data_IF_748572528639
#
_entry.id   IF_748572528639
#
_cell.length_a   1.000
_cell.length_b   1.000
_cell.length_c   1.000
_cell.angle_alpha   90.00
_cell.angle_beta   90.00
_cell.angle_gamma   90.00
#
_symmetry.space_group_name_H-M   'P 1'
#
loop_
_entity.id
_entity.type
_entity.pdbx_description
1 polymer ?
#
# COMPACT_ATOMS: atom_id res chain seq x y z
N UNK A 1 15.38 71.65 -53.15
CA UNK A 1 16.11 71.13 -52.98
C UNK A 1 15.34 69.95 -51.85
N UNK A 2 15.05 68.68 -52.92
CA UNK A 2 15.07 67.50 -52.73
C UNK A 2 15.68 67.25 -51.32
N UNK A 3 15.10 66.03 -50.76
CA UNK A 3 14.51 64.21 -51.46
C UNK A 3 13.77 64.01 -50.45
N UNK A 4 12.51 63.12 -50.72
CA UNK A 4 11.94 61.93 -50.94
C UNK A 4 12.79 60.70 -49.46
N UNK A 5 11.49 60.12 -49.53
CA UNK A 5 11.97 58.58 -49.13
C UNK A 5 11.73 58.88 -47.23
N UNK A 6 11.00 57.55 -47.02
CA UNK A 6 9.62 56.23 -47.79
C UNK A 6 10.01 55.41 -46.21
N UNK A 7 8.48 54.93 -46.69
CA UNK A 7 8.06 53.62 -45.88
C UNK A 7 9.06 52.78 -44.63
N UNK A 8 8.49 52.43 -43.76
CA UNK A 8 8.13 51.18 -43.67
C UNK A 8 7.19 50.12 -42.80
N UNK A 9 6.80 49.16 -43.06
CA UNK A 9 5.41 48.52 -41.75
C UNK A 9 5.80 48.28 -40.51
N UNK A 10 4.96 47.59 -39.85
CA UNK A 10 5.15 47.22 -38.69
C UNK A 10 6.14 45.89 -38.41
N UNK A 11 5.91 45.14 -37.35
CA UNK A 11 5.71 44.16 -36.76
C UNK A 11 4.92 44.11 -35.92
N UNK A 12 3.75 43.69 -35.42
CA UNK A 12 2.82 43.62 -34.36
C UNK A 12 3.30 42.49 -33.52
N UNK A 13 4.16 42.19 -32.63
CA UNK A 13 4.32 40.96 -31.39
C UNK A 13 3.90 41.15 -30.74
N UNK A 14 2.33 40.78 -30.40
CA UNK A 14 1.81 40.84 -29.60
C UNK A 14 2.81 39.11 -28.27
N UNK A 15 3.27 39.23 -27.65
CA UNK A 15 3.99 38.47 -26.61
C UNK A 15 2.87 37.53 -26.25
N UNK A 16 2.29 36.88 -26.61
CA UNK A 16 1.23 36.19 -25.70
C UNK A 16 2.27 35.01 -25.09
N UNK A 17 2.50 35.49 -24.22
CA UNK A 17 3.35 34.70 -23.23
C UNK A 17 2.02 33.21 -22.74
N UNK A 18 2.61 32.44 -23.38
CA UNK A 18 1.61 31.14 -22.88
C UNK A 18 1.95 30.59 -21.59
N UNK A 19 1.45 31.34 -20.99
CA UNK A 19 1.72 30.37 -19.67
C UNK A 19 0.74 29.05 -19.67
N UNK A 20 1.66 28.06 -19.96
CA UNK A 20 1.97 26.77 -19.64
C UNK A 20 1.50 26.68 -18.50
N UNK A 21 0.22 26.30 -18.20
CA UNK A 21 -0.47 26.20 -16.73
C UNK A 21 0.43 24.31 -16.75
N UNK A 22 1.24 24.83 -15.96
CA UNK A 22 1.84 23.21 -15.24
C UNK A 22 0.87 22.48 -14.83
N UNK A 23 0.26 21.65 -15.09
CA UNK A 23 -1.04 20.30 -14.34
C UNK A 23 0.16 19.91 -13.52
N UNK A 24 0.04 20.33 -12.54
CA UNK A 24 1.52 19.50 -11.27
C UNK A 24 0.26 18.18 -11.32
N UNK A 25 1.10 17.25 -11.42
CA UNK A 25 0.86 15.90 -11.14
C UNK A 25 0.74 15.94 -9.55
N UNK A 26 -0.66 15.64 -9.36
CA UNK A 26 -0.99 15.48 -7.83
C UNK A 26 -1.25 13.75 -7.85
N UNK A 27 0.37 13.37 -7.28
CA UNK A 27 0.10 12.06 -6.99
C UNK A 27 -0.81 11.75 -5.58
N UNK A 28 -1.96 10.96 -5.64
CA UNK A 28 -2.91 10.91 -4.55
C UNK A 28 -1.84 10.16 -3.82
N UNK A 29 -1.81 10.27 -2.40
CA UNK A 29 -1.11 9.14 -1.58
C UNK A 29 -1.58 8.09 -1.76
N UNK A 30 -1.29 7.13 -2.05
CA UNK A 30 -1.88 5.83 -2.12
C UNK A 30 -2.80 5.40 -0.56
N UNK A 31 -3.66 5.30 -1.13
CA UNK A 31 -4.81 5.31 -0.08
C UNK A 31 -4.38 3.84 1.27
N UNK A 32 -4.70 4.43 1.83
CA UNK A 32 -3.80 2.95 3.29
C UNK A 32 -5.30 2.49 3.18
N UNK A 33 -5.40 1.05 3.48
CA UNK A 33 -5.91 0.35 3.51
C UNK A 33 -5.73 -1.09 4.48
N UNK A 34 -6.66 -0.74 5.76
CA UNK A 34 -6.55 -2.15 6.72
C UNK A 34 -7.68 -3.28 5.98
N UNK A 35 -6.87 -4.06 5.25
CA UNK A 35 -8.35 -5.01 4.80
C UNK A 35 -8.79 -6.10 5.97
N UNK A 36 -9.77 -5.75 6.80
CA UNK A 36 -10.68 -6.52 7.36
C UNK A 36 -10.97 -7.46 6.93
N UNK A 37 -11.06 -9.08 7.37
CA UNK A 37 -11.46 -10.20 6.92
C UNK A 37 -11.65 -10.01 5.75
N UNK A 38 -10.28 -9.96 4.36
CA UNK A 38 -10.31 -10.33 3.50
C UNK A 38 -10.51 -11.25 2.76
N UNK A 39 -11.52 -10.64 1.70
CA UNK A 39 -11.90 -11.66 0.55
C UNK A 39 -11.18 -12.69 -0.24
N UNK A 40 -10.99 -13.41 -0.97
CA UNK A 40 -9.92 -14.23 -2.00
C UNK A 40 -9.73 -13.07 -3.11
N UNK A 41 -10.47 -12.29 -3.43
CA UNK A 41 -9.94 -11.41 -4.29
C UNK A 41 -9.36 -10.35 -3.96
N UNK A 42 -10.13 -9.81 -2.86
CA UNK A 42 -9.07 -8.25 -2.15
C UNK A 42 -7.59 -9.02 -1.71
N UNK A 43 -7.55 -10.43 -1.38
CA UNK A 43 -6.16 -11.17 -1.00
C UNK A 43 -5.19 -10.84 -2.34
N UNK A 44 -5.79 -11.75 -3.14
CA UNK A 44 -5.09 -11.76 -4.45
C UNK A 44 -4.86 -10.35 -4.99
N UNK A 45 -5.59 -9.45 -5.30
CA UNK A 45 -5.23 -7.85 -5.75
C UNK A 45 -3.95 -7.39 -4.84
N UNK A 46 -4.07 -7.17 -3.67
CA UNK A 46 -3.60 -6.70 -2.28
C UNK A 46 -1.84 -7.25 -2.11
N UNK A 47 -2.58 -8.83 -1.80
CA UNK A 47 -1.10 -9.30 -1.27
C UNK A 47 -0.69 -9.94 -2.49
N UNK A 48 -1.08 -10.23 -3.66
CA UNK A 48 -0.57 -11.16 -4.81
C UNK A 48 0.12 -10.21 -5.73
N UNK A 49 -0.32 -9.14 -5.72
CA UNK A 49 0.07 -8.14 -6.92
C UNK A 49 0.83 -7.76 -7.15
N UNK A 50 2.27 -7.84 -7.98
CA UNK A 50 3.77 -7.41 -7.71
C UNK A 50 3.82 -5.86 -8.30
N UNK A 51 2.92 -5.39 -8.29
CA UNK A 51 3.10 -3.91 -8.78
C UNK A 51 2.60 -2.97 -7.37
N UNK A 52 2.41 -3.87 -6.76
CA UNK A 52 1.75 -3.46 -5.46
C UNK A 52 3.50 -2.98 -4.64
N UNK A 53 4.12 -1.73 -4.17
CA UNK A 53 5.11 -0.91 -3.66
C UNK A 53 5.33 -1.63 -2.25
N UNK A 54 4.31 -1.79 -1.64
CA UNK A 54 3.72 -1.96 0.07
C UNK A 54 3.71 -2.68 0.27
N UNK A 55 4.64 -3.43 1.21
CA UNK A 55 4.48 -4.91 1.90
C UNK A 55 3.05 -5.06 2.32
N UNK A 56 2.70 -5.84 2.67
CA UNK A 56 1.18 -6.36 2.84
C UNK A 56 1.46 -7.30 3.44
N UNK A 57 1.01 -7.63 5.87
CA UNK A 57 1.05 -7.76 6.70
C UNK A 57 -0.22 -9.08 6.13
N UNK A 58 -0.79 -10.42 6.31
CA UNK A 58 -1.64 -11.01 6.25
C UNK A 58 -1.47 -11.79 7.83
N UNK A 59 -2.56 -11.29 8.98
CA UNK A 59 -2.82 -12.10 10.41
C UNK A 59 -3.89 -12.98 10.06
N UNK A 60 -3.53 -13.90 10.01
CA UNK A 60 -4.44 -15.44 10.17
C UNK A 60 -4.87 -15.78 11.43
N UNK A 61 -5.87 -15.39 11.30
CA UNK A 61 -6.83 -15.92 12.67
C UNK A 61 -8.43 -16.15 13.04
N UNK A 62 -8.72 -16.29 14.04
CA UNK A 62 -10.40 -17.02 13.94
C UNK A 62 -11.00 -16.03 15.50
N UNK A 63 -12.36 -15.90 15.48
CA UNK A 63 -12.86 -15.19 16.38
C UNK A 63 -12.59 -15.61 18.14
N UNK A 64 -12.29 -17.59 18.14
CA UNK A 64 -12.17 -18.45 18.72
C UNK A 64 -10.88 -18.00 19.29
N UNK A 65 -9.88 -17.45 18.77
CA UNK A 65 -8.37 -17.15 19.38
C UNK A 65 -7.90 -16.20 20.14
N UNK A 66 -8.24 -16.76 21.47
CA UNK A 66 -8.08 -15.68 22.34
C UNK A 66 -6.88 -14.68 21.89
N UNK A 67 -5.20 -15.42 21.71
CA UNK A 67 -4.60 -14.64 21.72
C UNK A 67 -4.44 -13.65 20.62
N UNK A 68 -5.44 -13.90 19.64
CA UNK A 68 -5.27 -12.84 18.58
C UNK A 68 -6.15 -12.05 18.18
N UNK A 69 -7.02 -11.90 19.85
CA UNK A 69 -7.33 -10.71 20.61
C UNK A 69 -6.47 -9.43 20.93
N UNK A 70 -5.16 -10.03 21.05
CA UNK A 70 -4.05 -9.27 21.21
C UNK A 70 -3.08 -8.54 20.27
N UNK A 71 -2.75 -9.76 20.02
CA UNK A 71 -2.12 -9.34 18.29
C UNK A 71 -2.76 -8.66 17.14
N UNK A 72 -3.68 -8.56 17.16
CA UNK A 72 -4.47 -7.62 15.97
C UNK A 72 -5.21 -6.44 16.28
N UNK A 73 -5.09 -6.17 17.32
CA UNK A 73 -5.05 -4.58 17.57
C UNK A 73 -3.91 -3.84 17.31
N UNK A 74 -2.80 -4.83 18.19
CA UNK A 74 -1.38 -4.48 18.20
C UNK A 74 -0.49 -4.22 16.58
N UNK A 75 -1.11 -5.36 15.42
CA UNK A 75 -0.73 -5.11 14.69
C UNK A 75 -1.00 -3.51 13.91
N UNK A 76 -2.41 -3.71 13.90
CA UNK A 76 -3.14 -2.48 13.37
C UNK A 76 -2.50 -1.37 13.96
N UNK A 77 -2.24 -1.24 14.67
CA UNK A 77 -0.87 -0.19 15.76
C UNK A 77 -0.12 0.24 15.16
N UNK A 78 1.05 -0.66 15.08
CA UNK A 78 2.29 -0.43 13.93
C UNK A 78 1.81 -0.48 12.98
N UNK A 79 1.12 -0.71 11.99
CA UNK A 79 0.82 -0.60 10.64
C UNK A 79 0.02 0.13 10.60
N UNK A 80 -0.22 2.06 11.30
CA UNK A 80 -0.67 2.50 11.47
C UNK A 80 -0.69 3.45 10.22
N UNK A 81 -1.48 5.09 10.06
CA UNK A 81 -1.57 5.72 8.49
C UNK A 81 -0.41 6.28 8.45
N UNK A 82 0.73 6.14 9.70
CA UNK A 82 2.07 6.69 8.65
C UNK A 82 3.02 5.57 8.41
N UNK A 83 3.03 4.41 8.55
CA UNK A 83 3.79 3.10 8.31
C UNK A 83 3.88 2.88 6.45
N UNK A 84 4.57 2.21 6.45
CA UNK A 84 5.17 2.07 4.83
C UNK A 84 4.32 0.20 4.43
N UNK A 85 3.52 0.08 5.10
CA UNK A 85 3.01 -1.63 5.36
C UNK A 85 1.18 -1.54 5.74
N UNK A 86 0.89 -1.96 4.76
CA UNK A 86 -0.79 -2.64 4.62
C UNK A 86 -1.02 -3.84 5.46
N UNK A 87 -1.91 -3.77 6.28
CA UNK A 87 -2.42 -4.66 7.29
C UNK A 87 -4.02 -5.65 6.27
N UNK A 88 -3.70 -6.92 6.39
CA UNK A 88 -5.12 -7.20 5.97
C UNK A 88 -5.19 -8.67 6.88
N UNK A 89 -6.42 -9.11 7.14
CA UNK A 89 -6.68 -10.12 8.31
C UNK A 89 -8.17 -11.28 7.23
N UNK A 90 -7.30 -12.43 7.61
CA UNK A 90 -7.99 -13.18 7.31
C UNK A 90 -8.59 -14.26 8.29
N UNK A 91 -9.88 -14.23 8.49
CA UNK A 91 -10.86 -15.50 9.39
C UNK A 91 -10.35 -16.94 9.07
N UNK A 92 -9.80 -17.49 9.47
CA UNK A 92 -9.74 -18.86 8.60
C UNK A 92 -10.57 -19.93 9.00
N UNK A 93 -11.66 -19.44 9.00
CA UNK A 93 -12.89 -20.52 9.60
C UNK A 93 -14.17 -19.64 8.38
N UNK A 94 -13.67 -18.68 7.67
CA UNK A 94 -14.66 -17.72 6.90
C UNK A 94 -13.53 -18.19 4.96
N UNK A 95 -12.65 -18.34 5.59
CA UNK A 95 -11.43 -18.11 4.40
C UNK A 95 -10.53 -20.01 4.23
N UNK A 96 -10.97 -20.90 4.73
CA UNK A 96 -10.30 -22.45 4.53
C UNK A 96 -9.26 -22.39 3.71
N UNK A 97 -9.48 -22.22 2.42
CA UNK A 97 -9.00 -22.05 1.23
C UNK A 97 -7.50 -21.08 1.05
N UNK A 98 -7.61 -20.13 1.34
CA UNK A 98 -6.37 -19.35 1.89
C UNK A 98 -5.68 -19.82 2.66
N UNK A 99 -6.20 -20.23 4.21
CA UNK A 99 -5.27 -21.02 5.06
C UNK A 99 -4.79 -22.15 4.39
N UNK A 100 -5.53 -22.74 3.72
CA UNK A 100 -4.78 -24.03 3.52
C UNK A 100 -3.84 -24.06 2.52
N UNK A 101 -3.75 -23.00 1.49
CA UNK A 101 -2.36 -22.45 0.51
C UNK A 101 -1.60 -22.09 1.18
N UNK A 102 -1.47 -21.48 2.47
CA UNK A 102 -0.58 -21.07 3.01
C UNK A 102 0.01 -21.89 4.62
N UNK A 103 -0.48 -23.44 4.65
CA UNK A 103 -0.54 -24.22 5.66
C UNK A 103 -0.37 -23.57 6.93
N UNK A 104 -1.09 -22.63 6.86
CA UNK A 104 -1.72 -22.50 8.42
C UNK A 104 -2.33 -23.22 9.16
N UNK A 105 -1.50 -23.74 10.05
CA UNK A 105 -1.80 -24.90 11.16
C UNK A 105 -2.11 -24.35 12.47
N UNK A 106 -1.65 -23.40 13.08
CA UNK A 106 -1.69 -22.47 14.21
C UNK A 106 -2.16 -20.87 13.88
N UNK A 107 -2.61 -20.69 15.08
CA UNK A 107 -3.30 -19.14 15.42
C UNK A 107 -2.59 -18.49 16.55
N UNK A 108 -2.50 -17.52 16.60
CA UNK A 108 -2.14 -16.44 15.16
C UNK A 108 -0.94 -16.74 14.45
N UNK A 109 -0.97 -16.84 13.15
CA UNK A 109 0.04 -17.05 11.80
C UNK A 109 -0.02 -15.55 11.66
N UNK A 110 1.26 -15.00 10.94
CA UNK A 110 1.59 -13.14 10.36
C UNK A 110 2.26 -14.09 8.95
N UNK A 111 2.06 -13.41 7.81
CA UNK A 111 2.53 -13.87 6.85
C UNK A 111 3.07 -12.38 5.87
N UNK A 112 4.28 -12.07 5.83
CA UNK A 112 4.42 -10.78 5.23
C UNK A 112 4.80 -10.64 3.68
N UNK A 113 4.10 -10.41 2.76
CA UNK A 113 3.92 -10.58 1.52
C UNK A 113 4.89 -9.15 0.79
N UNK A 114 6.00 -9.22 -0.28
CA UNK A 114 6.40 -8.45 -1.25
C UNK A 114 6.22 -8.70 -2.24
N UNK A 115 5.85 -7.51 -3.49
CA UNK A 115 5.91 -8.01 -4.84
C UNK A 115 5.23 -9.20 -4.97
N UNK A 116 3.89 -9.26 -4.22
CA UNK A 116 3.64 -10.83 -5.01
C UNK A 116 4.38 -12.34 -4.18
N UNK A 117 5.07 -11.79 -3.39
CA UNK A 117 6.02 -13.47 -2.73
C UNK A 117 5.47 -12.93 -1.27
N UNK A 118 5.66 -14.38 -0.57
CA UNK A 118 6.35 -14.33 0.71
C UNK A 118 7.72 -14.13 1.22
N UNK A 119 8.10 -13.22 2.19
CA UNK A 119 8.92 -12.60 2.62
C UNK A 119 9.20 -13.30 3.87
N UNK A 120 8.23 -13.24 4.48
CA UNK A 120 8.39 -13.67 5.79
C UNK A 120 7.29 -13.98 6.57
N UNK A 121 7.42 -14.66 7.51
CA UNK A 121 6.26 -15.53 8.30
C UNK A 121 6.61 -15.90 9.64
N UNK A 122 6.18 -15.43 10.79
CA UNK A 122 5.96 -15.86 12.17
C UNK A 122 4.81 -16.64 12.62
N UNK A 123 4.54 -17.65 13.46
CA UNK A 123 3.44 -18.32 14.48
C UNK A 123 3.10 -17.82 15.66
N UNK A 124 2.21 -17.55 16.12
CA UNK A 124 2.13 -17.74 17.59
C UNK A 124 2.26 -16.08 17.79
N UNK A 125 1.67 -15.58 18.68
CA UNK A 125 2.06 -14.30 19.58
C UNK A 125 3.40 -13.53 19.91
N UNK A 126 3.28 -12.19 19.31
CA UNK A 126 4.86 -11.67 19.53
C UNK A 126 4.15 -10.07 20.16
N UNK A 127 4.97 -9.91 21.14
CA UNK A 127 4.77 -8.64 21.27
C UNK A 127 5.90 -7.70 20.42
N UNK A 128 5.45 -6.03 20.62
CA UNK A 128 5.56 -5.18 19.71
C UNK A 128 6.75 -5.27 19.71
N UNK A 129 7.72 -5.50 20.57
CA UNK A 129 9.26 -5.26 20.10
C UNK A 129 9.69 -6.37 18.88
N UNK A 130 9.17 -7.62 18.59
CA UNK A 130 9.44 -8.33 18.45
C UNK A 130 8.21 -8.16 16.75
N UNK A 131 7.33 -7.74 16.53
CA UNK A 131 7.06 -7.17 15.49
C UNK A 131 7.85 -6.07 14.82
N UNK A 132 8.37 -5.08 15.43
CA UNK A 132 9.35 -4.26 14.62
C UNK A 132 10.32 -4.67 14.03
N UNK A 133 11.34 -5.59 15.08
CA UNK A 133 12.75 -6.62 14.42
C UNK A 133 11.37 -7.14 12.93
N UNK A 134 10.45 -7.94 12.86
CA UNK A 134 9.94 -8.47 11.89
C UNK A 134 9.99 -7.77 10.78
N UNK A 135 8.89 -6.43 11.02
CA UNK A 135 8.97 -5.29 9.75
C UNK A 135 10.22 -5.00 9.33
N UNK A 136 10.98 -4.88 10.17
CA UNK A 136 12.70 -4.44 9.90
C UNK A 136 13.56 -5.41 8.40
N UNK A 137 12.84 -6.14 8.82
CA UNK A 137 13.47 -7.49 7.91
C UNK A 137 12.72 -7.86 6.66
N UNK A 138 11.71 -6.88 6.09
CA UNK A 138 10.67 -6.76 5.14
C UNK A 138 11.07 -5.70 4.25
#
# INVERSE_FOLDING_TARGET
MLSQFARSARPTASLRTTLLTQRGFHATRIARDHFLDATPEAFEKRALDAGNAKPVLVDFYADWCQPCRVLSPLLKAVTGPETEFDLMTVNVDNHPEIAGNYKISALPTVVAFKNGAVKNKFVGFKGQDDINKFLGML
#
